data_IF_129485413781
#
_entry.id   IF_129485413781
#
_cell.length_a   1.000
_cell.length_b   1.000
_cell.length_c   1.000
_cell.angle_alpha   90.00
_cell.angle_beta   90.00
_cell.angle_gamma   90.00
#
_symmetry.space_group_name_H-M   'P 1'
#
loop_
_entity.id
_entity.type
_entity.pdbx_description
1 polymer ?
#
# COMPACT_ATOMS: atom_id res chain seq x y z
N UNK A 1 -7.41 23.20 3.27
CA UNK A 1 -8.37 22.28 3.18
C UNK A 1 -10.00 23.00 3.18
N UNK A 2 -10.43 23.58 3.94
CA UNK A 2 -11.70 24.46 3.83
C UNK A 2 -11.97 24.97 2.29
N UNK A 3 -10.82 25.42 1.63
CA UNK A 3 -11.48 25.90 0.12
C UNK A 3 -11.69 24.61 -0.65
N UNK A 4 -10.79 23.21 -0.25
CA UNK A 4 -11.68 21.93 -1.06
C UNK A 4 -12.55 20.73 -0.18
N UNK A 5 -13.60 21.99 0.58
CA UNK A 5 -14.17 20.61 1.10
C UNK A 5 -13.69 19.78 2.42
N UNK A 6 -12.58 19.73 2.94
CA UNK A 6 -12.35 18.57 3.39
C UNK A 6 -11.74 19.12 4.74
N UNK A 7 -13.10 18.02 5.63
CA UNK A 7 -12.97 18.14 7.36
C UNK A 7 -11.63 18.00 7.71
N UNK A 8 -11.32 18.61 8.77
CA UNK A 8 -9.98 18.36 9.31
C UNK A 8 -10.46 19.20 10.77
N UNK A 9 -9.46 18.72 12.01
CA UNK A 9 -9.67 19.08 13.63
C UNK A 9 -8.16 19.22 13.90
N UNK A 10 -8.11 20.62 14.16
CA UNK A 10 -6.93 20.70 14.88
C UNK A 10 -6.65 20.10 16.38
N UNK A 11 -6.03 19.18 16.81
CA UNK A 11 -5.57 18.91 17.91
C UNK A 11 -4.66 19.50 18.74
N UNK A 12 -5.03 19.35 19.83
CA UNK A 12 -3.72 19.69 21.31
C UNK A 12 -3.36 18.15 21.54
N UNK A 13 -2.06 18.65 21.97
CA UNK A 13 -1.01 17.02 22.33
C UNK A 13 -1.65 16.17 23.05
N UNK A 14 -2.60 16.79 24.21
CA UNK A 14 -3.85 16.07 25.13
C UNK A 14 -4.45 15.44 24.33
N UNK A 15 -5.40 15.92 22.90
CA UNK A 15 -6.16 15.84 22.63
C UNK A 15 -5.88 14.48 21.16
N UNK A 16 -4.46 14.50 21.24
CA UNK A 16 -3.90 13.67 20.47
C UNK A 16 -3.50 12.47 20.91
N UNK A 17 -2.80 12.54 22.37
CA UNK A 17 -3.37 11.55 23.44
C UNK A 17 -4.57 10.77 23.56
N UNK A 18 -5.48 11.40 23.75
CA UNK A 18 -6.50 10.78 24.17
C UNK A 18 -7.28 9.86 22.63
N UNK A 19 -6.85 10.19 21.27
CA UNK A 19 -7.37 9.36 20.22
C UNK A 19 -6.92 8.28 20.95
N UNK A 20 -5.13 7.89 21.00
CA UNK A 20 -4.62 6.39 21.13
C UNK A 20 -4.39 6.04 22.63
N UNK A 21 -5.36 5.63 23.49
CA UNK A 21 -5.32 5.61 25.09
C UNK A 21 -4.38 4.39 25.44
N UNK A 22 -3.30 4.73 26.26
CA UNK A 22 -2.68 3.62 26.51
C UNK A 22 -0.86 3.82 25.64
N UNK A 23 -1.00 4.52 24.95
CA UNK A 23 0.39 4.63 24.42
C UNK A 23 0.86 6.06 24.39
N UNK A 24 2.00 6.08 25.06
CA UNK A 24 2.81 7.42 24.96
C UNK A 24 3.04 7.87 23.83
N UNK A 25 2.04 9.32 23.20
CA UNK A 25 2.86 10.27 21.93
C UNK A 25 3.23 10.95 22.51
N UNK A 26 4.38 11.38 21.69
CA UNK A 26 5.32 12.73 21.76
C UNK A 26 5.19 13.67 20.64
N UNK A 27 4.01 14.77 20.93
CA UNK A 27 3.61 15.30 19.75
C UNK A 27 3.60 16.94 20.32
N UNK A 28 3.57 18.01 19.72
CA UNK A 28 3.26 19.24 19.55
C UNK A 28 1.86 19.49 19.20
N UNK A 29 1.07 18.43 18.75
CA UNK A 29 0.00 18.47 18.60
C UNK A 29 -0.20 17.77 17.24
N UNK A 30 -1.85 18.00 16.35
CA UNK A 30 -1.92 17.11 15.37
C UNK A 30 -2.90 17.47 14.67
N UNK A 31 -3.64 17.20 13.66
CA UNK A 31 -4.97 17.25 12.58
C UNK A 31 -5.24 16.05 12.57
N UNK A 32 -6.42 16.18 13.03
CA UNK A 32 -7.30 14.60 12.52
C UNK A 32 -8.76 14.98 11.39
N UNK A 33 -8.14 13.90 10.34
CA UNK A 33 -9.08 13.77 9.35
C UNK A 33 -10.24 12.64 9.26
N UNK A 34 -11.10 13.02 9.97
CA UNK A 34 -12.85 12.49 10.47
C UNK A 34 -12.82 11.50 9.33
N UNK A 35 -12.76 11.81 8.09
CA UNK A 35 -12.96 11.17 6.82
C UNK A 35 -12.30 10.06 5.96
N UNK A 36 -10.96 10.13 6.58
CA UNK A 36 -10.25 9.16 6.32
C UNK A 36 -9.69 7.84 7.14
N UNK A 37 -9.67 6.68 6.32
CA UNK A 37 -9.57 4.90 7.14
C UNK A 37 -8.37 4.83 6.60
N UNK A 38 -7.99 3.57 7.50
CA UNK A 38 -6.72 2.79 6.94
C UNK A 38 -7.32 1.14 7.01
N UNK A 39 -6.76 0.63 6.06
CA UNK A 39 -7.34 -1.06 5.83
C UNK A 39 -6.07 -1.72 6.11
N UNK A 40 -6.62 -3.04 6.56
CA UNK A 40 -5.76 -4.47 6.28
C UNK A 40 -5.60 -5.00 4.44
N UNK A 41 -4.19 -4.37 3.82
CA UNK A 41 -4.38 -5.18 2.27
C UNK A 41 -4.54 -6.53 2.13
N UNK A 42 -4.41 -7.38 2.91
CA UNK A 42 -4.38 -9.08 3.15
C UNK A 42 -5.60 -9.53 2.90
N UNK A 43 -6.51 -8.50 4.34
CA UNK A 43 -7.74 -8.89 4.48
C UNK A 43 -8.72 -8.32 3.27
N UNK A 44 -8.45 -7.19 2.81
CA UNK A 44 -9.18 -7.31 1.59
C UNK A 44 -9.02 -7.56 0.19
N UNK A 45 -8.07 -7.99 0.25
CA UNK A 45 -7.66 -9.14 -1.05
C UNK A 45 -8.22 -10.37 -0.54
N UNK A 46 -8.48 -10.99 0.64
CA UNK A 46 -8.81 -12.04 0.86
C UNK A 46 -10.70 -12.03 0.16
N UNK A 47 -11.32 -10.87 0.79
CA UNK A 47 -12.58 -10.50 0.85
C UNK A 47 -12.53 -10.29 -0.94
N UNK A 48 -11.94 -9.64 -1.55
CA UNK A 48 -12.40 -10.05 -3.03
C UNK A 48 -12.39 -10.79 -3.68
N UNK A 49 -11.13 -11.41 -3.58
CA UNK A 49 -10.67 -13.21 -3.59
C UNK A 49 -12.16 -14.08 -3.97
N UNK A 50 -12.28 -13.73 -2.60
CA UNK A 50 -13.73 -14.63 -2.34
C UNK A 50 -15.18 -14.32 -3.15
N UNK A 51 -15.07 -12.72 -2.99
CA UNK A 51 -16.28 -12.28 -4.01
C UNK A 51 -16.32 -12.25 -5.60
N UNK A 52 -15.06 -12.76 -6.05
CA UNK A 52 -15.06 -13.25 -7.12
C UNK A 52 -15.02 -15.17 -7.70
N UNK A 53 -15.19 -15.66 -6.51
CA UNK A 53 -15.24 -16.98 -6.51
C UNK A 53 -16.48 -16.83 -6.47
N UNK A 54 -17.03 -16.47 -5.66
CA UNK A 54 -18.93 -16.69 -5.61
C UNK A 54 -19.76 -16.41 -6.61
N UNK A 55 -18.81 -15.08 -7.59
CA UNK A 55 -19.48 -14.82 -8.75
C UNK A 55 -19.40 -15.72 -9.90
N UNK A 56 -18.51 -16.55 -9.84
CA UNK A 56 -18.39 -17.76 -10.56
C UNK A 56 -16.92 -17.16 -11.52
N UNK A 57 -16.18 -16.52 -11.56
CA UNK A 57 -14.99 -16.39 -11.30
C UNK A 57 -14.09 -17.19 -11.46
N UNK A 58 -12.84 -17.24 -11.94
CA UNK A 58 -11.92 -18.09 -11.82
C UNK A 58 -10.17 -16.94 -11.73
N UNK A 59 -9.52 -17.78 -10.40
CA UNK A 59 -8.22 -17.33 -10.20
C UNK A 59 -7.21 -18.11 -10.53
N UNK A 60 -5.85 -18.02 -11.55
CA UNK A 60 -5.22 -19.18 -11.60
C UNK A 60 -4.13 -18.33 -10.82
N UNK A 61 -3.46 -18.76 -9.98
CA UNK A 61 -2.08 -18.37 -9.42
C UNK A 61 -1.29 -19.34 -10.05
N UNK A 62 -0.03 -18.61 -9.72
CA UNK A 62 1.43 -19.05 -10.70
C UNK A 62 1.48 -18.97 -11.73
N UNK A 63 0.36 -18.47 -12.80
CA UNK A 63 0.37 -18.11 -13.77
C UNK A 63 1.18 -17.15 -14.48
N UNK A 64 2.01 -16.55 -14.94
CA UNK A 64 2.63 -15.11 -15.95
C UNK A 64 1.92 -15.37 -17.02
N UNK A 65 1.54 -14.14 -17.28
CA UNK A 65 1.57 -13.35 -18.31
C UNK A 65 3.13 -13.34 -19.39
N UNK A 66 2.87 -13.91 -20.27
CA UNK A 66 4.14 -13.59 -20.95
C UNK A 66 4.44 -12.92 -22.13
N UNK A 67 3.07 -12.65 -22.95
CA UNK A 67 2.93 -11.76 -23.90
C UNK A 67 1.06 -11.50 -24.50
N UNK A 68 1.22 -11.45 -25.59
CA UNK A 68 -0.35 -11.14 -26.33
C UNK A 68 0.09 -11.41 -27.34
N UNK A 69 -1.58 -12.17 -27.84
CA UNK A 69 -1.63 -12.87 -29.49
C UNK A 69 -2.54 -11.42 -29.80
N UNK A 70 -1.78 -10.17 -30.34
CA UNK A 70 -2.21 -8.88 -31.00
C UNK A 70 -1.99 -8.57 -32.40
N UNK A 71 -2.47 -9.53 -33.56
CA UNK A 71 -2.53 -9.27 -34.69
C UNK A 71 -3.36 -7.66 -34.80
N UNK A 72 -2.51 -6.82 -35.22
CA UNK A 72 -3.24 -5.05 -35.40
C UNK A 72 -3.71 -4.52 -33.90
N UNK A 73 -4.58 -4.43 -34.24
CA UNK A 73 -5.58 -3.19 -32.96
C UNK A 73 -6.26 -4.26 -31.82
N UNK A 74 -6.35 -5.57 -32.09
CA UNK A 74 -7.17 -6.17 -31.33
C UNK A 74 -6.65 -7.29 -30.89
N UNK A 75 -6.38 -7.86 -29.51
CA UNK A 75 -6.07 -9.16 -28.33
C UNK A 75 -6.75 -9.70 -29.13
N UNK A 76 -6.06 -11.03 -29.51
CA UNK A 76 -6.91 -12.10 -29.35
C UNK A 76 -6.81 -13.20 -28.12
N UNK A 77 -5.65 -13.27 -27.71
CA UNK A 77 -5.05 -13.81 -26.53
C UNK A 77 -4.40 -13.14 -25.76
N UNK A 78 -4.11 -13.78 -23.84
CA UNK A 78 -3.26 -13.77 -23.51
C UNK A 78 -1.99 -14.66 -23.34
N UNK A 79 -1.48 -14.42 -23.87
CA UNK A 79 0.11 -15.60 -23.84
C UNK A 79 0.48 -15.82 -22.39
N UNK A 80 0.45 -17.20 -21.49
CA UNK A 80 0.57 -17.70 -20.16
C UNK A 80 1.72 -18.86 -20.02
N UNK A 81 2.23 -18.51 -18.82
CA UNK A 81 2.81 -19.58 -18.76
C UNK A 81 2.36 -21.40 -18.82
N UNK A 82 1.06 -20.74 -18.50
CA UNK A 82 0.22 -22.21 -18.76
C UNK A 82 -1.07 -22.43 -19.45
N UNK A 83 -0.32 -22.00 -21.03
CA UNK A 83 -0.95 -21.46 -22.08
C UNK A 83 -2.01 -20.62 -22.66
N UNK A 84 -2.23 -20.23 -23.81
CA UNK A 84 -2.99 -18.79 -24.28
C UNK A 84 -4.92 -18.79 -23.49
N UNK A 85 -4.67 -17.88 -22.83
CA UNK A 85 -6.21 -17.46 -22.58
C UNK A 85 -6.76 -16.62 -23.17
N UNK A 86 -7.96 -16.59 -24.18
CA UNK A 86 -8.85 -16.27 -24.91
C UNK A 86 -9.91 -15.61 -24.33
N UNK A 87 -10.55 -14.36 -24.66
CA UNK A 87 -11.20 -13.10 -23.46
C UNK A 87 -11.79 -12.28 -24.51
N UNK A 88 -13.41 -12.49 -24.22
CA UNK A 88 -13.69 -11.12 -25.22
C UNK A 88 -13.28 -9.41 -24.91
N UNK A 89 -12.86 -9.33 -23.91
CA UNK A 89 -11.96 -8.13 -23.19
C UNK A 89 -10.99 -8.30 -22.08
N UNK A 90 -10.10 -7.48 -22.34
CA UNK A 90 -8.42 -8.38 -21.32
C UNK A 90 -8.47 -6.52 -20.45
N UNK A 91 -8.21 -6.89 -19.41
CA UNK A 91 -7.82 -5.77 -18.58
C UNK A 91 -6.39 -5.85 -17.87
N UNK A 92 -5.78 -5.19 -18.37
CA UNK A 92 -4.19 -4.90 -17.64
C UNK A 92 -4.54 -4.17 -16.61
N UNK A 93 -4.19 -5.27 -15.21
CA UNK A 93 -4.21 -4.17 -14.00
C UNK A 93 -2.51 -5.03 -12.91
N UNK A 94 -1.30 -4.98 -13.81
CA UNK A 94 -0.25 -5.69 -13.24
C UNK A 94 0.61 -4.65 -12.38
N UNK A 95 -0.22 -3.60 -11.87
CA UNK A 95 0.70 -2.53 -10.90
C UNK A 95 1.93 -2.29 -11.82
N UNK A 96 3.13 -1.83 -10.76
CA UNK A 96 4.08 -1.20 -11.37
C UNK A 96 4.83 -2.38 -12.62
N UNK A 97 4.20 -3.65 -12.88
CA UNK A 97 4.92 -4.24 -13.93
C UNK A 97 3.89 -4.12 -15.38
N UNK A 98 3.10 -3.38 -15.12
CA UNK A 98 2.18 -3.32 -16.31
C UNK A 98 2.93 -2.59 -17.54
N UNK A 99 4.03 -1.78 -17.86
CA UNK A 99 4.79 -1.01 -18.59
C UNK A 99 5.70 -2.66 -19.33
N UNK A 100 5.86 -3.30 -18.65
CA UNK A 100 6.61 -4.87 -19.22
C UNK A 100 5.72 -5.38 -20.03
N UNK A 101 4.59 -5.86 -19.39
CA UNK A 101 3.26 -6.70 -19.41
C UNK A 101 2.49 -6.37 -20.11
N UNK A 102 2.71 -5.05 -20.71
CA UNK A 102 2.02 -4.39 -21.96
C UNK A 102 3.02 -4.55 -23.49
N UNK A 103 4.09 -5.21 -22.82
CA UNK A 103 4.89 -5.09 -24.09
C UNK A 103 4.76 -6.14 -25.42
N UNK A 104 4.47 -5.95 -26.50
CA UNK A 104 3.93 -5.95 -28.11
C UNK A 104 2.52 -5.52 -27.74
N UNK A 105 2.07 -4.95 -26.86
CA UNK A 105 0.51 -4.21 -27.25
C UNK A 105 1.31 -2.57 -27.79
N UNK A 106 0.40 -1.73 -28.89
CA UNK A 106 0.66 -0.61 -29.60
C UNK A 106 -0.29 0.44 -28.21
N UNK A 107 0.34 -0.14 -27.11
CA UNK A 107 0.13 0.59 -25.35
C UNK A 107 1.12 1.37 -24.89
N UNK A 108 1.44 2.30 -25.09
CA UNK A 108 2.57 3.01 -23.96
C UNK A 108 1.79 3.93 -22.49
N UNK A 109 2.46 2.95 -21.83
CA UNK A 109 2.49 3.59 -19.92
C UNK A 109 3.43 3.97 -19.60
N UNK A 110 3.72 5.43 -19.41
CA UNK A 110 4.29 5.96 -18.92
C UNK A 110 4.60 6.03 -17.13
N UNK A 111 5.17 4.51 -17.12
CA UNK A 111 4.84 4.26 -15.48
C UNK A 111 5.91 4.57 -15.08
N UNK A 112 6.17 4.79 -14.17
CA UNK A 112 7.63 4.51 -12.66
C UNK A 112 7.28 3.73 -11.77
N UNK A 113 7.77 2.98 -11.29
CA UNK A 113 7.95 2.09 -10.20
C UNK A 113 8.26 3.39 -8.83
N UNK A 114 7.56 3.12 -7.89
CA UNK A 114 8.27 3.48 -6.36
C UNK A 114 8.12 2.34 -5.48
N UNK A 115 9.31 2.56 -4.45
CA UNK A 115 9.45 1.08 -3.60
C UNK A 115 9.13 2.09 -2.17
N UNK A 116 8.03 1.60 -1.68
CA UNK A 116 8.33 2.03 -0.04
C UNK A 116 8.79 1.28 0.74
N UNK A 117 9.28 1.52 1.61
CA UNK A 117 9.68 0.46 2.92
C UNK A 117 9.00 0.40 4.42
N UNK A 118 8.68 -0.64 4.72
CA UNK A 118 7.93 -0.23 5.94
C UNK A 118 8.36 -1.88 7.17
N UNK A 119 8.16 -1.19 8.75
CA UNK A 119 8.47 -2.41 9.35
C UNK A 119 7.49 -2.36 10.21
N UNK A 120 6.85 -3.91 10.55
CA UNK A 120 5.89 -4.44 10.92
C UNK A 120 6.54 -5.24 12.33
N UNK A 121 5.55 -4.71 13.56
CA UNK A 121 5.66 -5.09 14.75
C UNK A 121 4.80 -6.31 15.08
N UNK A 122 5.48 -7.59 15.31
CA UNK A 122 4.33 -8.28 15.20
C UNK A 122 3.87 -8.55 16.69
N UNK A 123 4.59 -8.21 17.83
CA UNK A 123 3.81 -7.51 19.08
C UNK A 123 4.02 -6.65 19.45
N UNK A 124 3.27 -5.05 18.98
CA UNK A 124 3.78 -4.11 20.15
C UNK A 124 3.34 -4.13 21.32
N UNK A 125 4.06 -3.05 21.94
CA UNK A 125 3.98 -3.11 23.66
C UNK A 125 2.33 -2.56 24.07
N UNK A 126 1.74 -1.58 23.24
CA UNK A 126 0.84 -0.99 23.07
C UNK A 126 0.06 -0.72 21.73
N UNK A 127 -1.10 -1.17 21.38
CA UNK A 127 -1.45 -0.62 19.82
C UNK A 127 -2.64 0.61 19.73
N UNK A 128 -1.79 0.98 18.67
CA UNK A 128 -2.80 2.42 18.04
C UNK A 128 -4.38 2.06 18.44
N UNK A 129 -5.13 2.71 18.34
CA UNK A 129 -6.30 3.22 18.10
C UNK A 129 -6.70 3.30 16.64
N UNK A 130 -6.14 4.42 16.59
CA UNK A 130 -6.08 5.10 15.14
C UNK A 130 -4.60 5.31 14.50
N UNK A 131 -4.75 5.24 13.34
CA UNK A 131 -3.61 5.87 12.47
C UNK A 131 -2.90 6.93 11.88
N UNK A 132 -1.44 7.14 12.33
CA UNK A 132 -0.77 8.58 12.67
C UNK A 132 -0.18 8.85 11.10
N UNK A 133 0.60 9.99 10.94
CA UNK A 133 1.22 10.09 9.93
C UNK A 133 2.32 10.89 10.72
N UNK A 134 3.37 10.71 11.32
CA UNK A 134 4.23 11.47 11.66
C UNK A 134 5.12 12.36 10.93
N UNK A 135 4.81 13.57 10.37
CA UNK A 135 5.33 14.40 9.48
C UNK A 135 6.04 15.22 9.49
N UNK A 136 7.07 14.99 10.32
CA UNK A 136 8.79 15.51 10.37
C UNK A 136 9.83 14.31 10.49
N UNK A 137 9.53 13.06 10.76
CA UNK A 137 9.61 11.84 10.39
C UNK A 137 9.29 11.37 9.08
N UNK A 138 8.12 11.72 8.41
CA UNK A 138 7.72 11.19 7.13
C UNK A 138 7.45 9.54 7.67
N UNK A 139 6.50 9.49 8.33
CA UNK A 139 6.73 7.64 8.95
C UNK A 139 4.82 7.89 9.19
N UNK A 140 4.52 7.13 8.42
CA UNK A 140 3.05 6.20 8.63
C UNK A 140 3.11 5.76 9.83
N UNK A 141 2.00 5.37 10.41
CA UNK A 141 1.89 4.15 11.24
C UNK A 141 0.98 3.86 11.85
N UNK A 142 0.03 2.14 11.75
CA UNK A 142 -1.17 2.25 10.95
C UNK A 142 -1.21 0.97 11.98
N UNK A 143 -2.11 1.03 12.51
CA UNK A 143 -2.73 -0.40 13.29
C UNK A 143 -3.38 -1.44 12.59
N UNK A 144 -2.74 -2.54 12.39
CA UNK A 144 -3.21 -4.06 11.31
C UNK A 144 -3.64 -5.23 11.92
N UNK A 145 -4.58 -5.09 12.83
CA UNK A 145 -5.07 -6.11 13.93
C UNK A 145 -3.99 -5.88 14.79
N UNK A 146 -3.42 -6.99 15.18
CA UNK A 146 -2.59 -7.56 16.18
C UNK A 146 -1.22 -6.85 16.16
N UNK A 147 -0.82 -6.61 15.08
CA UNK A 147 0.59 -5.86 14.69
C UNK A 147 0.23 -4.38 14.26
N UNK A 148 1.32 -3.75 14.62
CA UNK A 148 1.76 -2.71 13.76
C UNK A 148 2.97 -1.76 12.92
N UNK A 149 2.19 -1.20 12.03
CA UNK A 149 2.81 -0.72 11.19
C UNK A 149 3.74 0.36 11.01
N UNK A 150 4.54 0.53 11.01
CA UNK A 150 5.66 1.53 10.46
C UNK A 150 6.28 2.07 8.89
N UNK A 151 5.50 2.82 8.06
CA UNK A 151 5.65 2.62 6.78
C UNK A 151 6.35 4.07 6.48
N UNK A 152 7.36 4.46 5.96
CA UNK A 152 8.14 5.57 5.67
C UNK A 152 9.39 4.88 4.34
N UNK A 153 9.70 6.36 4.12
CA UNK A 153 10.47 6.64 2.76
C UNK A 153 9.91 6.17 1.69
N UNK A 154 10.48 6.46 0.60
CA UNK A 154 10.23 5.87 -0.93
C UNK A 154 11.31 6.23 -1.83
N UNK A 155 11.67 5.36 -2.36
CA UNK A 155 12.56 5.75 -3.55
C UNK A 155 11.84 5.14 -5.14
N UNK A 156 12.02 5.67 -5.72
CA UNK A 156 12.04 5.50 -7.85
C UNK A 156 13.58 4.56 -7.79
N UNK A 157 13.10 3.85 -8.29
CA UNK A 157 14.61 3.02 -8.60
C UNK A 157 14.26 1.54 -9.92
N UNK A 158 12.87 1.73 -10.06
CA UNK A 158 12.60 1.53 -11.04
C UNK A 158 11.75 -0.17 -10.48
N UNK A 159 12.04 -1.23 -10.93
CA UNK A 159 11.25 -2.73 -10.27
C UNK A 159 12.57 -3.23 -9.42
N UNK A 160 13.71 -2.54 -8.86
CA UNK A 160 14.44 -2.84 -7.98
C UNK A 160 13.71 -3.62 -6.83
N UNK A 161 14.03 -5.01 -6.18
CA UNK A 161 13.15 -5.50 -5.06
C UNK A 161 14.14 -5.25 -3.94
N UNK A 162 15.53 -4.61 -4.21
CA UNK A 162 16.69 -5.46 -2.86
C UNK A 162 16.25 -4.10 -1.61
N UNK A 163 16.44 -4.36 -0.68
CA UNK A 163 16.26 -3.68 1.38
C UNK A 163 17.66 -3.27 1.59
N UNK A 164 17.24 -1.56 1.04
CA UNK A 164 18.17 -0.60 1.56
C UNK A 164 18.30 -0.66 3.76
N UNK A 165 19.08 -0.90 3.48
CA UNK A 165 19.10 -1.24 5.13
C UNK A 165 19.20 0.14 6.10
N UNK A 166 20.17 0.84 5.33
CA UNK A 166 20.51 2.31 5.27
C UNK A 166 18.67 2.88 5.48
N UNK A 167 17.70 2.70 5.22
CA UNK A 167 16.44 3.13 4.55
C UNK A 167 15.82 2.87 5.71
N UNK A 168 15.69 1.36 6.09
CA UNK A 168 14.95 0.66 7.08
C UNK A 168 15.37 1.63 8.50
N UNK A 169 16.95 1.89 8.71
CA UNK A 169 17.37 2.43 9.80
C UNK A 169 16.97 3.56 10.08
N UNK A 170 16.61 4.57 8.73
CA UNK A 170 16.15 5.62 8.97
C UNK A 170 14.63 5.94 9.73
N UNK A 171 14.01 4.44 9.57
CA UNK A 171 12.24 4.43 9.78
C UNK A 171 12.85 4.16 11.58
N UNK A 172 13.35 2.97 11.88
CA UNK A 172 13.80 2.78 12.94
C UNK A 172 14.08 3.55 14.19
N UNK A 173 14.92 4.43 13.64
CA UNK A 173 15.69 5.50 14.72
C UNK A 173 14.88 6.72 14.33
N UNK A 174 13.38 7.17 13.66
CA UNK A 174 12.59 7.53 14.25
C UNK A 174 12.16 7.27 15.22
N UNK A 175 11.21 6.30 15.59
CA UNK A 175 10.34 6.04 16.30
C UNK A 175 10.33 6.28 17.78
N UNK A 176 11.06 6.26 18.29
CA UNK A 176 11.42 6.51 19.71
C UNK A 176 11.35 7.49 19.75
N UNK A 177 11.26 8.77 19.12
CA UNK A 177 11.34 10.18 18.99
C UNK A 177 9.82 10.45 19.44
N UNK A 178 8.72 9.96 19.12
CA UNK A 178 7.31 10.16 18.77
C UNK A 178 6.32 8.80 19.73
N UNK A 179 7.13 7.63 20.26
CA UNK A 179 6.52 6.86 20.69
C UNK A 179 8.09 6.32 21.45
N UNK A 180 7.90 6.50 22.69
CA UNK A 180 9.33 6.18 23.72
C UNK A 180 9.34 5.25 24.17
N UNK A 181 8.23 4.30 24.29
CA UNK A 181 7.98 2.82 24.66
C UNK A 181 8.81 1.69 23.48
N UNK A 182 8.27 2.06 22.20
CA UNK A 182 9.02 1.19 21.05
C UNK A 182 10.69 0.87 20.77
#
# INVERSE_FOLDING_TARGET
AERLGVALEPLTPEQARALNPGVDIQCAGGVLFPLDCFLSPPRLLAALRAAILRGGGEIRNGVEVTGWDAPGDDVRAAKTSAGDVSGAQYVLAAGSWSPRTSAGLRVRLPMQAGKGYSITLEQPPAQLSVCAILTEARVAVTPMGETLRFGGTMEVTGLDESVSARRVAGIIKSIPRYFPQY
#
